data_IF_312100640058
#
_entry.id   IF_312100640058
#
_cell.length_a   1.000
_cell.length_b   1.000
_cell.length_c   1.000
_cell.angle_alpha   90.00
_cell.angle_beta   90.00
_cell.angle_gamma   90.00
#
_symmetry.space_group_name_H-M   'P 1'
#
loop_
_entity.id
_entity.type
_entity.pdbx_description
1 polymer ?
#
# COMPACT_ATOMS: atom_id res chain seq x y z
N UNK A 1 11.83 32.56 21.95
CA UNK A 1 10.78 32.19 22.14
C UNK A 1 10.68 31.15 20.53
N UNK A 2 11.13 29.80 20.70
CA UNK A 2 11.26 29.08 19.68
C UNK A 2 9.90 28.15 19.08
N UNK A 3 9.17 28.89 18.40
CA UNK A 3 7.76 28.07 17.79
C UNK A 3 8.34 26.84 17.23
N UNK A 4 8.40 25.89 17.77
CA UNK A 4 8.24 24.66 17.12
C UNK A 4 6.76 24.62 16.46
N UNK A 5 6.76 24.36 15.69
CA UNK A 5 6.09 24.28 14.51
C UNK A 5 6.31 22.81 14.35
N UNK A 6 5.92 21.70 14.16
CA UNK A 6 5.88 20.43 13.79
C UNK A 6 5.04 20.61 12.30
N UNK A 7 6.41 20.70 11.46
CA UNK A 7 5.62 20.61 10.11
C UNK A 7 4.99 19.23 10.07
N UNK A 8 3.46 19.35 9.89
CA UNK A 8 3.21 17.92 9.38
C UNK A 8 3.46 18.01 7.74
N UNK A 9 4.57 17.12 7.74
CA UNK A 9 5.14 16.58 6.37
C UNK A 9 4.29 16.10 5.58
N UNK A 10 4.38 16.75 4.18
CA UNK A 10 3.90 16.92 2.97
C UNK A 10 3.46 15.10 2.84
N UNK A 11 2.27 14.39 2.06
CA UNK A 11 1.63 13.10 1.43
C UNK A 11 2.97 11.91 1.86
N UNK A 12 3.00 11.45 2.75
CA UNK A 12 3.75 9.92 2.44
C UNK A 12 3.58 9.30 1.31
N UNK A 13 4.47 9.01 0.72
CA UNK A 13 4.01 8.21 -0.48
C UNK A 13 4.01 6.49 -0.11
N UNK A 14 3.46 5.96 -0.91
CA UNK A 14 2.98 4.89 -0.57
C UNK A 14 4.19 3.75 -0.74
N UNK A 15 5.31 4.07 -1.21
CA UNK A 15 6.58 3.19 -1.10
C UNK A 15 6.97 3.53 0.65
N UNK A 16 7.26 4.87 0.60
CA UNK A 16 7.68 5.17 1.94
C UNK A 16 6.69 4.70 2.98
N UNK A 17 5.56 4.60 3.07
CA UNK A 17 4.04 3.94 4.11
C UNK A 17 4.54 2.78 4.44
N UNK A 18 5.00 2.04 3.37
CA UNK A 18 5.37 0.64 3.48
C UNK A 18 6.48 0.11 3.87
N UNK A 19 7.67 1.02 3.48
CA UNK A 19 8.86 0.72 4.36
C UNK A 19 9.29 1.15 5.72
N UNK A 20 7.90 2.11 6.18
CA UNK A 20 7.79 2.53 7.50
C UNK A 20 6.85 1.32 8.46
N UNK A 21 5.60 0.82 7.23
CA UNK A 21 5.58 -0.34 8.31
C UNK A 21 6.04 -1.54 7.86
N UNK A 22 7.37 -1.72 7.06
CA UNK A 22 7.96 -2.74 7.55
C UNK A 22 9.04 -2.36 9.03
N UNK A 23 9.45 -1.36 8.36
CA UNK A 23 10.44 -1.19 9.87
C UNK A 23 9.93 -1.37 11.38
N UNK A 24 9.03 -1.00 10.94
CA UNK A 24 8.05 -0.60 12.57
C UNK A 24 7.70 -2.59 12.83
N UNK A 25 7.62 -3.45 11.65
CA UNK A 25 7.39 -4.69 12.12
C UNK A 25 9.17 -5.48 12.58
N UNK A 26 10.07 -5.20 12.18
CA UNK A 26 10.99 -5.47 12.16
C UNK A 26 11.47 -4.89 13.85
N UNK A 27 10.88 -3.88 13.90
CA UNK A 27 11.42 -3.29 15.48
C UNK A 27 10.41 -3.94 16.52
N UNK A 28 9.09 -3.95 15.85
CA UNK A 28 8.16 -4.61 17.02
C UNK A 28 7.86 -6.12 17.46
N UNK A 29 8.44 -6.94 16.19
CA UNK A 29 7.71 -8.64 15.33
C UNK A 29 6.56 -8.72 14.97
N UNK A 30 6.53 -9.84 14.86
CA UNK A 30 5.67 -10.57 14.12
C UNK A 30 3.90 -9.73 14.12
N UNK A 31 3.90 -9.70 15.74
CA UNK A 31 2.45 -8.93 16.40
C UNK A 31 2.36 -7.78 15.32
N UNK A 32 2.90 -7.15 15.29
CA UNK A 32 2.24 -5.65 14.18
C UNK A 32 2.65 -6.15 12.54
N UNK A 33 2.65 -6.87 12.08
CA UNK A 33 1.66 -7.82 11.17
C UNK A 33 1.04 -8.36 10.76
N UNK A 34 0.13 -8.72 12.31
CA UNK A 34 -1.16 -9.27 12.80
C UNK A 34 -1.80 -7.84 12.84
N UNK A 35 -1.51 -6.68 13.39
CA UNK A 35 -2.28 -5.94 13.74
C UNK A 35 -3.23 -5.41 12.68
N UNK A 36 -4.77 -5.47 12.76
CA UNK A 36 -5.74 -4.99 12.29
C UNK A 36 -5.84 -3.15 11.35
N UNK A 37 -5.01 -2.96 12.21
CA UNK A 37 -5.72 -1.21 11.94
C UNK A 37 -4.29 -1.18 11.28
N UNK A 38 -3.26 -1.43 11.27
CA UNK A 38 -2.14 -1.06 9.84
C UNK A 38 -2.59 -1.94 8.43
N UNK A 39 -3.46 -2.92 8.85
CA UNK A 39 -3.66 -3.70 7.27
C UNK A 39 -4.87 -2.90 7.08
N UNK A 40 -5.49 -2.75 7.50
CA UNK A 40 -6.76 -1.76 6.96
C UNK A 40 -6.51 -0.19 6.98
N UNK A 41 -5.63 0.37 7.20
CA UNK A 41 -5.22 1.68 6.77
C UNK A 41 -4.09 1.49 5.35
N UNK A 42 -3.23 -0.11 5.57
CA UNK A 42 -2.83 0.14 3.99
C UNK A 42 -3.58 -0.24 2.88
N UNK A 43 -4.85 -1.14 3.31
CA UNK A 43 -5.93 -1.38 2.41
C UNK A 43 -6.73 0.03 1.76
N UNK A 44 -7.11 0.72 2.91
CA UNK A 44 -7.69 2.23 2.27
C UNK A 44 -6.88 3.19 1.54
N UNK A 45 -5.42 3.18 1.64
CA UNK A 45 -4.85 3.59 0.94
C UNK A 45 -4.59 3.08 -0.68
N UNK A 46 -4.35 1.91 -0.79
CA UNK A 46 -4.55 0.98 -1.83
C UNK A 46 -5.41 1.38 -2.75
N UNK A 47 -6.99 1.12 -2.00
CA UNK A 47 -7.84 1.76 -2.78
C UNK A 47 -8.13 2.92 -3.59
N UNK A 48 -7.41 3.86 -3.12
CA UNK A 48 -7.71 5.03 -3.29
C UNK A 48 -5.92 6.17 -4.26
N UNK A 49 -5.63 5.27 -4.62
CA UNK A 49 -4.14 4.87 -5.24
C UNK A 49 -4.21 4.56 -6.78
N UNK A 50 -3.84 5.68 -7.67
CA UNK A 50 -4.18 5.31 -9.08
C UNK A 50 -3.09 3.93 -9.72
N UNK A 51 -3.38 3.12 -10.76
CA UNK A 51 -2.80 2.31 -11.21
C UNK A 51 -1.64 1.90 -11.34
N UNK A 52 -1.62 3.07 -11.98
CA UNK A 52 0.46 3.03 -12.43
C UNK A 52 1.12 3.17 -11.37
N UNK A 53 0.94 4.12 -9.87
CA UNK A 53 1.41 3.92 -8.49
C UNK A 53 1.69 2.22 -8.06
N UNK A 54 0.39 1.57 -8.35
CA UNK A 54 0.44 0.24 -7.60
C UNK A 54 1.15 -0.79 -8.60
N UNK A 55 1.16 -0.61 -9.83
CA UNK A 55 1.93 -1.50 -10.78
C UNK A 55 3.58 -1.22 -10.27
N UNK A 56 3.93 0.00 -10.45
CA UNK A 56 5.50 0.35 -9.81
C UNK A 56 5.40 -0.22 -8.25
N UNK A 57 4.91 -0.46 -7.29
CA UNK A 57 4.82 -0.62 -6.03
C UNK A 57 4.94 -1.77 -5.80
N UNK A 58 4.20 -2.54 -6.53
CA UNK A 58 3.34 -3.93 -6.81
C UNK A 58 4.74 -4.90 -6.90
N UNK A 59 5.70 -4.03 -7.85
CA UNK A 59 6.84 -4.97 -8.71
C UNK A 59 8.18 -4.68 -7.41
N UNK A 60 8.32 -3.67 -6.68
CA UNK A 60 9.33 -3.20 -5.53
C UNK A 60 8.50 -4.46 -4.45
N UNK A 61 7.65 -4.06 -4.39
CA UNK A 61 6.73 -5.29 -2.57
C UNK A 61 7.55 -6.41 -3.39
N UNK A 62 7.10 -7.24 -4.57
CA UNK A 62 7.21 -8.48 -4.79
C UNK A 62 8.47 -8.91 -4.73
N UNK A 63 9.73 -7.94 -4.58
CA UNK A 63 11.24 -9.08 -4.82
C UNK A 63 11.33 -9.04 -2.97
N UNK A 64 10.45 -8.39 -2.06
CA UNK A 64 10.55 -8.94 -0.76
C UNK A 64 9.71 -10.30 0.06
N UNK A 65 10.73 -10.92 0.49
CA UNK A 65 10.12 -11.90 1.10
C UNK A 65 9.09 -12.41 2.65
N UNK A 66 8.96 -11.37 2.92
CA UNK A 66 8.74 -11.23 4.42
C UNK A 66 7.11 -11.45 4.75
N UNK A 67 6.79 -11.87 5.89
CA UNK A 67 5.22 -12.07 5.95
C UNK A 67 4.68 -10.51 5.49
N UNK A 68 4.75 -9.71 5.86
CA UNK A 68 4.17 -8.54 6.19
C UNK A 68 4.25 -7.82 4.63
N UNK A 69 5.15 -7.66 3.64
CA UNK A 69 5.00 -7.73 2.83
C UNK A 69 4.33 -8.35 1.35
N UNK A 70 4.44 -9.86 1.63
CA UNK A 70 3.44 -10.70 1.00
C UNK A 70 2.06 -10.16 1.14
N UNK A 71 1.74 -9.91 2.09
CA UNK A 71 0.08 -9.69 2.53
C UNK A 71 -0.17 -7.89 2.19
N UNK A 72 0.76 -7.21 2.22
CA UNK A 72 0.74 -5.67 1.55
C UNK A 72 0.41 -5.87 -0.05
N UNK A 73 1.49 -6.77 -0.72
CA UNK A 73 1.46 -7.08 -2.14
C UNK A 73 0.35 -7.84 -2.76
N UNK A 74 -0.03 -8.55 -2.01
CA UNK A 74 -1.51 -9.18 -1.83
C UNK A 74 -2.68 -8.24 -2.01
N UNK A 75 -2.83 -7.16 -1.28
CA UNK A 75 -3.68 -6.40 -1.05
C UNK A 75 -3.51 -5.03 -2.30
N UNK A 76 -1.84 -5.03 -3.03
CA UNK A 76 -2.21 -4.06 -4.08
C UNK A 76 -2.43 -5.45 -5.36
N UNK A 77 -2.56 -6.31 -5.08
CA UNK A 77 -2.69 -7.46 -6.29
C UNK A 77 -3.71 -7.49 -6.50
N UNK A 78 -4.98 -7.43 -5.28
CA UNK A 78 -6.11 -7.67 -5.45
C UNK A 78 -6.85 -6.69 -6.00
N UNK A 79 -6.13 -5.26 -6.22
CA UNK A 79 -6.37 -3.61 -6.39
C UNK A 79 -6.14 -4.10 -7.49
N UNK A 80 -5.27 -4.37 -8.29
CA UNK A 80 -4.50 -4.35 -9.70
C UNK A 80 -5.45 -5.08 -10.56
N UNK A 81 -5.75 -6.27 -9.77
CA UNK A 81 -6.81 -7.45 -10.70
C UNK A 81 -8.00 -6.99 -10.72
N UNK A 82 -8.74 -6.27 -9.91
CA UNK A 82 -10.16 -5.77 -10.15
C UNK A 82 -10.00 -4.08 -10.98
N UNK A 83 -8.98 -3.20 -11.26
CA UNK A 83 -8.68 -2.29 -12.05
C UNK A 83 -9.09 -2.63 -13.41
N UNK A 84 -8.06 -4.02 -13.91
CA UNK A 84 -8.39 -4.60 -15.00
C UNK A 84 -9.67 -5.29 -15.40
N UNK A 85 -10.21 -6.01 -14.68
CA UNK A 85 -11.75 -6.36 -15.03
C UNK A 85 -12.31 -5.28 -15.04
N UNK A 86 -12.64 -4.28 -14.75
CA UNK A 86 -13.45 -3.00 -14.41
C UNK A 86 -13.22 -2.50 -16.09
N UNK A 87 -11.77 -2.50 -16.58
CA UNK A 87 -11.32 -2.21 -18.22
C UNK A 87 -12.03 -3.07 -19.26
N UNK A 88 -11.75 -4.64 -18.67
CA UNK A 88 -12.30 -5.24 -19.67
C UNK A 88 -13.90 -5.12 -19.92
N UNK A 89 -14.54 -4.89 -18.93
CA UNK A 89 -16.30 -5.03 -19.02
C UNK A 89 -16.57 -3.68 -19.43
N UNK A 90 -15.88 -2.64 -19.20
CA UNK A 90 -16.23 -0.95 -20.04
C UNK A 90 -15.62 -1.17 -21.40
N UNK A 91 -14.99 -1.66 -21.71
CA UNK A 91 -14.73 -1.73 -23.38
C UNK A 91 -15.91 -2.84 -24.01
N UNK A 92 -16.42 -3.40 -23.10
CA UNK A 92 -17.60 -4.51 -23.65
C UNK A 92 -18.93 -3.36 -23.88
N UNK A 93 -18.82 -2.28 -23.11
CA UNK A 93 -20.61 -1.79 -23.00
C UNK A 93 -20.27 -0.72 -24.26
N UNK A 94 -19.36 -0.40 -25.23
CA UNK A 94 -19.52 0.73 -26.38
C UNK A 94 -19.92 0.36 -27.24
N UNK A 95 -20.53 -0.84 -27.47
CA UNK A 95 -20.91 -1.10 -28.89
C UNK A 95 -23.17 -1.16 -29.05
#
# INVERSE_FOLDING_TARGET
MNSGQATCSRDISLERLWLKLNEACEFFGVEVSHNKSFIQLWAEVVENTSEETLEELYEKISFSNNELSIRMGETVKRRLNRLYQLEEEGELCEV
#
